data_IF_836717604421
#
_entry.id   IF_836717604421
#
_cell.length_a   1.000
_cell.length_b   1.000
_cell.length_c   1.000
_cell.angle_alpha   90.00
_cell.angle_beta   90.00
_cell.angle_gamma   90.00
#
_symmetry.space_group_name_H-M   'P 1'
#
loop_
_entity.id
_entity.type
_entity.pdbx_description
1 polymer ?
#
# COMPACT_ATOMS: atom_id res chain seq x y z
N UNK A 1 -13.57 0.75 -58.14
CA UNK A 1 -14.71 -0.01 -57.42
C UNK A 1 -14.28 0.44 -55.68
N UNK A 2 -14.60 1.82 -55.12
CA UNK A 2 -13.85 2.18 -53.66
C UNK A 2 -14.90 1.81 -52.62
N UNK A 3 -14.74 0.57 -52.30
CA UNK A 3 -15.17 -0.35 -50.77
C UNK A 3 -14.82 1.11 -50.25
N UNK A 4 -16.07 1.53 -49.63
CA UNK A 4 -16.46 2.44 -48.28
C UNK A 4 -16.53 1.26 -46.95
N UNK A 5 -15.86 1.65 -46.29
CA UNK A 5 -15.49 0.88 -45.15
C UNK A 5 -16.57 1.13 -43.80
N UNK A 6 -17.57 0.52 -43.65
CA UNK A 6 -19.04 0.94 -42.45
C UNK A 6 -18.01 1.42 -41.33
N UNK A 7 -18.08 2.34 -41.00
CA UNK A 7 -17.77 2.71 -39.48
C UNK A 7 -18.18 1.74 -38.59
N UNK A 8 -18.16 0.71 -37.55
CA UNK A 8 -18.96 0.58 -36.69
C UNK A 8 -18.67 1.34 -35.68
N UNK A 9 -19.92 2.18 -35.27
CA UNK A 9 -19.83 2.45 -34.42
C UNK A 9 -20.27 1.94 -32.68
N UNK A 10 -19.57 1.91 -31.63
CA UNK A 10 -19.90 1.34 -30.15
C UNK A 10 -21.05 1.94 -29.72
N UNK A 11 -22.15 0.67 -29.01
CA UNK A 11 -23.57 0.81 -28.72
C UNK A 11 -23.41 1.62 -27.60
N UNK A 12 -24.45 2.47 -26.90
CA UNK A 12 -24.68 2.77 -25.87
C UNK A 12 -24.31 2.27 -24.80
N UNK A 13 -25.47 1.10 -25.16
CA UNK A 13 -25.45 -0.30 -24.25
C UNK A 13 -24.20 -0.79 -23.58
N UNK A 14 -23.10 -1.23 -24.52
CA UNK A 14 -21.76 -1.47 -24.54
C UNK A 14 -21.18 -0.88 -23.53
N UNK A 15 -20.98 0.54 -23.59
CA UNK A 15 -20.37 1.58 -22.78
C UNK A 15 -21.42 1.45 -20.84
N UNK A 16 -22.50 1.45 -21.37
CA UNK A 16 -23.46 1.40 -19.66
C UNK A 16 -22.67 -0.17 -18.89
N UNK A 17 -22.92 -1.16 -19.71
CA UNK A 17 -22.55 -2.13 -19.52
C UNK A 17 -20.66 -2.47 -18.63
N UNK A 18 -19.74 -1.42 -19.41
CA UNK A 18 -18.67 -1.06 -18.89
C UNK A 18 -18.14 -0.41 -17.47
N UNK A 19 -19.20 0.53 -17.37
CA UNK A 19 -19.15 1.99 -16.54
C UNK A 19 -20.06 0.63 -15.12
N UNK A 20 -20.98 0.27 -15.21
CA UNK A 20 -21.47 -0.62 -14.24
C UNK A 20 -20.69 -1.85 -13.88
N UNK A 21 -19.55 -2.60 -14.36
CA UNK A 21 -18.84 -3.41 -14.42
C UNK A 21 -17.47 -2.61 -13.49
N UNK A 22 -17.20 -1.50 -13.52
CA UNK A 22 -15.77 -0.75 -13.44
C UNK A 22 -16.34 -0.29 -11.78
N UNK A 23 -17.60 0.21 -11.73
CA UNK A 23 -18.45 0.59 -10.47
C UNK A 23 -18.35 -0.61 -9.49
N UNK A 24 -19.00 -1.99 -10.17
CA UNK A 24 -18.99 -2.91 -8.78
C UNK A 24 -17.25 -2.92 -8.82
N UNK A 25 -15.94 -3.14 -9.59
CA UNK A 25 -14.87 -3.46 -8.95
C UNK A 25 -14.38 -2.12 -8.03
N UNK A 26 -14.78 -1.35 -8.46
CA UNK A 26 -14.14 0.25 -7.71
C UNK A 26 -14.94 -0.09 -5.84
N UNK A 27 -15.86 0.05 -6.01
CA UNK A 27 -16.64 -0.19 -4.82
C UNK A 27 -16.00 -1.44 -3.76
N UNK A 28 -15.32 -2.48 -4.21
CA UNK A 28 -14.43 -3.48 -3.76
C UNK A 28 -12.91 -2.89 -3.60
N UNK A 29 -12.24 -2.53 -4.37
CA UNK A 29 -11.10 -2.49 -4.71
C UNK A 29 -10.79 -0.78 -3.66
N UNK A 30 -11.30 -0.16 -3.67
CA UNK A 30 -10.92 1.13 -3.20
C UNK A 30 -11.02 0.92 -1.49
N UNK A 31 -12.06 0.11 -0.70
CA UNK A 31 -12.06 0.32 0.54
C UNK A 31 -10.21 -0.87 0.83
N UNK A 32 -10.16 -2.43 -0.26
CA UNK A 32 -9.28 -2.86 0.10
C UNK A 32 -7.83 -2.30 0.20
N UNK A 33 -8.18 -1.59 -0.48
CA UNK A 33 -6.56 -0.37 -1.07
C UNK A 33 -6.36 0.11 -0.13
N UNK A 34 -7.43 1.26 0.59
CA UNK A 34 -7.02 1.52 1.61
C UNK A 34 -6.99 1.24 3.28
N UNK A 35 -6.99 -0.40 3.02
CA UNK A 35 -6.95 -1.08 4.60
C UNK A 35 -5.14 -1.53 3.86
N UNK A 36 -5.07 -1.80 2.86
CA UNK A 36 -3.27 -2.17 2.77
C UNK A 36 -2.46 -0.95 2.81
N UNK A 37 -2.93 0.16 2.67
CA UNK A 37 -2.06 1.02 2.90
C UNK A 37 -1.94 1.84 4.42
N UNK A 38 -3.02 1.54 4.95
CA UNK A 38 -3.04 1.24 6.69
C UNK A 38 -1.95 0.05 7.35
N UNK A 39 -2.16 -1.72 6.95
CA UNK A 39 -1.42 -2.70 7.01
C UNK A 39 -0.02 -2.31 6.89
N UNK A 40 0.41 -1.68 5.55
CA UNK A 40 1.69 -1.46 4.86
C UNK A 40 2.18 -0.21 6.05
N UNK A 41 1.60 0.86 6.53
CA UNK A 41 1.94 2.04 7.28
C UNK A 41 2.36 1.22 8.51
N UNK A 42 0.91 0.62 9.30
CA UNK A 42 1.26 -0.16 10.52
C UNK A 42 2.48 -1.59 10.19
N UNK A 43 2.24 -2.36 9.32
CA UNK A 43 4.11 -3.21 9.19
C UNK A 43 5.26 -2.13 9.27
N UNK A 44 5.47 -1.22 8.20
CA UNK A 44 6.67 -0.48 8.31
C UNK A 44 6.72 -0.16 10.04
N UNK A 45 5.42 0.63 10.77
CA UNK A 45 5.80 1.20 12.22
C UNK A 45 6.13 0.14 13.12
N UNK A 46 6.08 -1.20 13.18
CA UNK A 46 6.28 -2.42 13.59
C UNK A 46 7.96 -2.85 13.48
N UNK A 47 7.97 -2.54 11.79
CA UNK A 47 9.48 -3.16 11.60
C UNK A 47 10.72 -1.72 12.31
N UNK A 48 10.17 -0.49 12.12
CA UNK A 48 11.29 0.34 12.97
C UNK A 48 11.20 0.16 14.34
N UNK A 49 9.98 -0.03 15.25
CA UNK A 49 10.12 -0.40 16.33
C UNK A 49 10.91 -1.43 16.76
N UNK A 50 11.15 -2.86 15.70
CA UNK A 50 11.93 -3.86 15.92
C UNK A 50 13.04 -3.58 15.55
N UNK A 51 13.69 -3.03 14.64
CA UNK A 51 14.66 -2.30 14.49
C UNK A 51 15.55 -1.72 15.69
N UNK A 52 14.96 -0.96 16.26
CA UNK A 52 15.19 -0.15 17.77
C UNK A 52 15.51 -0.68 18.81
N UNK A 53 14.08 -1.75 19.15
CA UNK A 53 14.54 -2.97 19.93
C UNK A 53 15.81 -3.45 19.93
N UNK A 54 16.20 -4.04 18.85
CA UNK A 54 17.73 -5.03 18.49
C UNK A 54 18.48 -3.81 18.57
N UNK A 55 18.57 -2.70 18.22
CA UNK A 55 19.60 -1.79 18.73
C UNK A 55 20.05 -1.73 20.09
N UNK A 56 18.68 -1.49 20.96
CA UNK A 56 18.44 -1.44 22.29
C UNK A 56 19.22 -2.30 23.18
N UNK A 57 18.76 -3.45 22.38
CA UNK A 57 18.95 -4.52 23.80
C UNK A 57 20.75 -4.96 23.55
N UNK A 58 21.30 -4.65 21.85
CA UNK A 58 22.70 -4.86 21.74
C UNK A 58 23.47 -3.36 22.57
N UNK A 59 23.20 -2.13 22.72
CA UNK A 59 23.72 -1.04 23.53
C UNK A 59 23.81 -1.65 24.89
N UNK A 60 22.63 -2.08 25.49
CA UNK A 60 22.26 -2.49 26.84
C UNK A 60 23.30 -3.69 27.53
N UNK A 61 23.55 -4.93 26.32
CA UNK A 61 24.35 -5.90 26.35
C UNK A 61 25.95 -5.12 26.83
N UNK A 62 26.31 -4.07 25.63
CA UNK A 62 27.40 -3.85 25.66
C UNK A 62 27.88 -2.22 26.75
N UNK A 63 26.93 -1.77 27.28
CA UNK A 63 27.25 -1.24 28.31
C UNK A 63 26.58 -1.62 29.71
N UNK A 64 27.14 -2.57 29.53
CA UNK A 64 26.51 -3.71 31.46
C UNK A 64 24.99 -3.23 31.93
N UNK A 65 24.17 -3.10 31.36
CA UNK A 65 22.94 -3.12 31.83
C UNK A 65 22.67 -1.88 31.83
N UNK A 66 23.04 -0.58 31.07
CA UNK A 66 22.62 0.81 31.30
C UNK A 66 22.05 0.65 29.61
N UNK A 67 20.72 1.87 29.93
CA UNK A 67 20.09 1.87 28.50
C UNK A 67 20.60 3.35 28.58
N UNK A 68 20.52 3.71 26.78
CA UNK A 68 20.94 4.76 26.69
C UNK A 68 20.20 6.08 26.44
N UNK A 69 20.84 7.43 26.95
CA UNK A 69 19.55 8.28 27.25
C UNK A 69 19.05 9.09 26.28
N UNK A 70 19.73 8.80 24.73
CA UNK A 70 19.24 9.48 23.54
C UNK A 70 19.03 9.02 22.41
N UNK A 71 18.07 8.54 21.86
CA UNK A 71 17.80 8.19 20.54
C UNK A 71 19.09 8.49 19.45
N UNK A 72 20.02 9.36 19.78
CA UNK A 72 21.41 9.63 18.75
C UNK A 72 22.66 8.62 19.40
N UNK A 73 22.31 7.73 20.42
CA UNK A 73 23.40 6.82 21.47
C UNK A 73 22.78 5.79 20.57
N UNK A 74 21.97 5.17 19.43
CA UNK A 74 21.70 3.92 18.97
C UNK A 74 22.00 3.73 17.97
N UNK A 75 22.38 4.94 17.25
CA UNK A 75 22.99 5.11 15.65
C UNK A 75 24.32 4.82 15.88
#
# INVERSE_FOLDING_TARGET
MHMTKSKKGFTLIELMIVVAIIGILAAIAIPKFAELIRKSSEGASKGNLGSLRSSLSIYYGDMEGVYPEAIGSLT
#
